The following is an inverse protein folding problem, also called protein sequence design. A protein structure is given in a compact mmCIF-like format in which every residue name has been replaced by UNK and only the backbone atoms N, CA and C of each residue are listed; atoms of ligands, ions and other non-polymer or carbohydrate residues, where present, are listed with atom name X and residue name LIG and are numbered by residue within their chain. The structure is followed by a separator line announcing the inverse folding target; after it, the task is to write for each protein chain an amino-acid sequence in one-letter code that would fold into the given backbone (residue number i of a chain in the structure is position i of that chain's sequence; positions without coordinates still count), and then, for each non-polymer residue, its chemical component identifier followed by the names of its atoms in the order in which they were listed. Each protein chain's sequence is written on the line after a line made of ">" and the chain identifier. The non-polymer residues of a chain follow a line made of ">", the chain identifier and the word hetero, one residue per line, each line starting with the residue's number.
data_IF_243122646322
#
_entry.id   IF_243122646322
#
_cell.length_a   1.000
_cell.length_b   1.000
_cell.length_c   1.000
_cell.angle_alpha   90.00
_cell.angle_beta   90.00
_cell.angle_gamma   90.00
#
_symmetry.space_group_name_H-M   'P 1'
#
loop_
_entity.id
_entity.type
_entity.pdbx_description
1 polymer ?
#
# COMPACT_ATOMS: atom_id res chain seq x y z
N UNK A 1 10.32 -13.26 7.14
CA UNK A 1 11.22 -12.10 7.50
C UNK A 1 10.53 -11.12 7.91
N UNK A 2 11.21 -9.60 8.47
CA UNK A 2 10.77 -8.22 8.57
C UNK A 2 11.41 -7.53 7.52
N UNK A 3 10.52 -7.08 7.04
CA UNK A 3 10.89 -5.49 6.10
C UNK A 3 12.32 -5.10 6.85
N UNK A 4 12.12 -4.86 7.68
CA UNK A 4 13.34 -3.15 8.36
C UNK A 4 14.52 -4.45 8.52
N UNK A 5 14.84 -5.55 8.78
CA UNK A 5 15.95 -5.88 9.02
C UNK A 5 16.48 -6.40 7.68
N UNK A 6 15.72 -6.19 6.62
CA UNK A 6 15.85 -6.13 4.88
C UNK A 6 16.80 -5.47 4.80
N UNK A 7 16.52 -3.81 5.11
CA UNK A 7 16.75 -2.74 4.55
C UNK A 7 17.89 -2.14 5.38
N UNK A 8 17.69 -2.58 6.87
CA UNK A 8 19.24 -2.17 6.97
C UNK A 8 20.42 -3.08 6.90
N UNK A 9 20.03 -4.44 6.07
CA UNK A 9 21.46 -5.37 5.73
C UNK A 9 21.73 -4.84 4.80
N UNK A 10 20.64 -4.53 3.49
CA UNK A 10 21.26 -3.56 2.75
C UNK A 10 22.02 -2.77 2.23
N UNK A 11 21.13 -1.70 3.57
CA UNK A 11 21.94 -0.49 3.31
C UNK A 11 23.60 -0.28 4.13
N UNK A 12 23.82 -1.00 5.25
CA UNK A 12 24.88 -1.94 5.29
C UNK A 12 25.89 -2.29 4.50
N UNK A 13 25.61 -3.39 3.70
CA UNK A 13 26.48 -3.81 2.56
C UNK A 13 26.74 -3.00 2.03
N UNK A 14 26.01 -2.04 1.39
CA UNK A 14 26.65 -0.60 0.62
C UNK A 14 27.00 0.19 1.17
N UNK A 15 27.88 0.35 2.73
CA UNK A 15 27.96 1.28 3.12
C UNK A 15 27.75 2.47 3.49
N UNK A 16 26.07 2.53 3.52
CA UNK A 16 25.37 3.99 3.73
C UNK A 16 24.97 4.12 5.23
N UNK A 17 24.82 5.10 5.64
CA UNK A 17 24.53 5.89 6.91
C UNK A 17 22.85 5.95 7.09
N UNK A 18 21.76 5.82 7.49
CA UNK A 18 20.92 6.37 8.22
C UNK A 18 20.34 7.61 6.95
N UNK A 19 21.57 8.67 7.74
CA UNK A 19 21.38 9.68 7.06
C UNK A 19 21.22 9.84 5.42
N UNK A 20 22.20 9.54 5.00
CA UNK A 20 22.79 9.24 3.73
C UNK A 20 21.81 8.53 3.12
N UNK A 21 20.90 8.01 3.12
CA UNK A 21 19.54 6.79 2.88
C UNK A 21 18.52 8.17 2.43
N UNK A 22 18.02 8.81 3.90
CA UNK A 22 17.32 9.87 4.13
C UNK A 22 17.56 11.18 3.01
N UNK A 23 19.15 10.90 2.65
CA UNK A 23 19.12 12.47 1.79
C UNK A 23 19.09 12.04 0.72
N UNK A 24 18.82 11.14 0.08
CA UNK A 24 18.51 10.41 -1.33
C UNK A 24 17.31 10.38 -1.74
N UNK A 25 16.45 9.79 -0.31
CA UNK A 25 14.91 9.49 -0.74
C UNK A 25 14.63 10.60 -0.43
N UNK A 26 15.19 12.36 -0.01
CA UNK A 26 14.25 13.33 0.78
C UNK A 26 13.51 13.25 1.38
N UNK A 27 14.02 12.43 2.55
CA UNK A 27 12.89 12.26 3.52
C UNK A 27 13.76 12.73 4.64
N UNK A 28 12.94 12.40 6.13
CA UNK A 28 13.76 12.45 7.30
C UNK A 28 14.72 11.05 8.14
N UNK A 29 15.80 10.95 8.52
CA UNK A 29 16.58 10.40 8.99
C UNK A 29 15.38 9.62 10.28
N UNK A 30 14.83 10.40 10.59
CA UNK A 30 14.00 9.57 11.48
C UNK A 30 12.81 8.57 11.17
N UNK A 31 12.58 8.63 9.63
CA UNK A 31 11.81 7.45 8.83
C UNK A 31 12.71 6.32 8.37
N UNK A 32 13.56 6.32 7.54
CA UNK A 32 14.56 5.23 7.93
C UNK A 32 14.68 4.50 9.02
N UNK A 33 15.17 5.63 10.20
CA UNK A 33 15.05 4.81 10.97
C UNK A 33 13.81 3.34 12.03
N UNK A 34 12.58 4.42 11.67
CA UNK A 34 11.59 3.71 11.86
C UNK A 34 11.12 2.67 10.97
N UNK A 35 11.35 3.00 9.45
CA UNK A 35 11.41 1.33 8.76
C UNK A 35 12.71 0.27 9.52
N UNK A 36 13.59 0.58 9.12
CA UNK A 36 14.75 -0.44 9.68
C UNK A 36 14.22 -0.79 11.16
N UNK A 37 13.65 -0.30 11.89
CA UNK A 37 13.34 -1.04 13.70
C UNK A 37 11.43 -1.75 13.26
N UNK A 38 10.91 -1.64 12.10
CA UNK A 38 9.46 -2.14 11.65
C UNK A 38 8.11 -1.49 12.65
N UNK A 39 8.88 -0.05 12.99
CA UNK A 39 8.21 0.88 13.88
C UNK A 39 6.75 2.07 12.92
N UNK A 40 7.61 1.54 11.79
CA UNK A 40 6.74 2.18 10.11
C UNK A 40 6.63 1.52 8.87
N UNK A 41 6.34 1.51 8.05
CA UNK A 41 6.21 0.76 6.29
C UNK A 41 6.57 1.79 5.92
N UNK A 42 7.42 1.52 4.80
CA UNK A 42 7.53 2.81 3.49
C UNK A 42 6.26 2.96 3.06
N UNK A 43 5.93 3.78 2.22
CA UNK A 43 5.01 3.81 1.21
C UNK A 43 5.49 3.07 0.02
N UNK A 44 4.85 3.69 -1.12
CA UNK A 44 4.66 2.88 -2.69
C UNK A 44 6.52 3.23 -3.36
N UNK A 45 6.21 4.82 -2.82
CA UNK A 45 7.33 5.47 -3.27
C UNK A 45 8.37 5.82 -3.35
N UNK A 46 8.53 5.84 -1.52
CA UNK A 46 10.00 5.18 -1.03
C UNK A 46 10.08 3.39 -1.27
N UNK A 47 9.52 3.02 -1.47
CA UNK A 47 9.69 1.57 -1.95
C UNK A 47 10.05 1.70 -3.31
N UNK A 48 9.77 2.50 -4.14
CA UNK A 48 10.47 1.75 -5.48
C UNK A 48 11.85 2.81 -5.61
N UNK A 49 12.16 4.17 -4.74
CA UNK A 49 13.12 4.97 -4.23
C UNK A 49 14.16 3.72 -3.56
N UNK A 50 13.58 3.00 -2.72
CA UNK A 50 14.75 2.16 -2.26
C UNK A 50 14.75 0.75 -3.21
N UNK A 51 14.44 0.40 -4.05
CA UNK A 51 14.37 -0.56 -4.81
C UNK A 51 15.56 0.02 -5.93
N UNK A 52 15.60 1.30 -6.17
CA UNK A 52 16.77 1.47 -7.20
C UNK A 52 18.03 1.83 -6.53
N UNK A 53 17.65 2.52 -5.20
CA UNK A 53 18.86 2.48 -5.06
C UNK A 53 19.58 0.94 -4.03
N UNK A 54 19.10 0.18 -3.88
CA UNK A 54 19.47 -1.06 -3.53
C UNK A 54 19.66 -2.16 -4.39
N UNK A 55 19.35 -1.57 -5.42
CA UNK A 55 19.28 -2.23 -7.11
C UNK A 55 18.98 -3.68 -6.61
N UNK A 56 17.78 -3.66 -6.28
CA UNK A 56 16.96 -5.07 -6.14
C UNK A 56 15.66 -4.69 -6.65
N UNK A 57 14.81 -5.81 -6.70
CA UNK A 57 13.18 -5.53 -6.87
C UNK A 57 12.30 -5.26 -5.80
N UNK A 58 10.98 -4.46 -5.66
CA UNK A 58 10.14 -4.31 -5.06
C UNK A 58 9.77 -5.37 -4.21
N UNK A 59 9.56 -6.55 -4.91
CA UNK A 59 9.13 -8.16 -4.41
C UNK A 59 10.18 -8.56 -3.65
N UNK A 60 11.50 -8.19 -4.17
CA UNK A 60 12.45 -8.90 -3.36
C UNK A 60 12.87 -7.91 -1.89
N UNK A 61 12.30 -6.61 -1.76
CA UNK A 61 12.22 -6.01 -0.30
C UNK A 61 11.07 -6.33 0.47
N UNK A 62 9.73 -6.39 0.13
CA UNK A 62 9.35 -7.24 0.56
C UNK A 62 9.18 -8.31 1.05
N UNK A 63 9.68 -9.09 0.80
CA UNK A 63 10.03 -10.36 1.01
C UNK A 63 9.43 -11.74 0.74
N UNK A 64 8.91 -11.16 -1.00
CA UNK A 64 8.07 -11.83 -2.16
C UNK A 64 8.88 -12.64 -2.53
N UNK A 65 10.11 -12.80 -3.14
CA UNK A 65 11.27 -13.35 -3.72
C UNK A 65 12.59 -13.53 -2.92
N UNK A 66 12.40 -14.70 -2.32
CA UNK A 66 13.83 -15.04 -1.68
C UNK A 66 14.82 -15.86 -2.57
N UNK A 67 16.07 -15.55 -2.72
CA UNK A 67 17.09 -15.85 -3.15
C UNK A 67 17.17 -17.40 -3.55
N UNK A 68 16.48 -18.57 -2.62
CA UNK A 68 15.88 -19.57 -2.31
C UNK A 68 15.09 -20.47 -4.00
N UNK A 69 14.48 -19.10 -4.60
CA UNK A 69 13.43 -19.13 -5.43
C UNK A 69 14.18 -19.06 -6.98
N UNK A 70 15.37 -18.61 -6.82
CA UNK A 70 16.26 -17.89 -8.17
C UNK A 70 16.76 -19.42 -8.63
N UNK A 71 17.25 -20.11 -8.09
CA UNK A 71 17.93 -21.69 -8.46
C UNK A 71 17.12 -22.55 -10.00
N UNK A 72 15.83 -22.34 -9.52
CA UNK A 72 14.75 -22.71 -10.82
C UNK A 72 14.91 -22.13 -12.31
N UNK A 73 15.38 -20.66 -11.76
CA UNK A 73 15.48 -20.18 -13.32
C UNK A 73 16.28 -20.40 -14.49
N UNK A 74 17.95 -20.93 -13.94
CA UNK A 74 19.10 -21.37 -14.82
C UNK A 74 18.98 -22.40 -15.64
N UNK A 75 18.12 -23.48 -15.58
CA UNK A 75 18.01 -24.61 -16.10
C UNK A 75 17.36 -24.47 -17.50
N UNK A 76 16.55 -23.56 -18.01
CA UNK A 76 15.89 -23.78 -19.12
C UNK A 76 16.93 -23.00 -20.57
N UNK A 77 17.94 -22.51 -20.13
CA UNK A 77 18.37 -21.16 -21.39
C UNK A 77 19.34 -21.99 -22.12
N UNK A 78 19.83 -23.95 -22.10
CA UNK A 78 20.72 -24.22 -22.60
C UNK A 78 20.94 -25.16 -23.31
N UNK A 79 19.40 -25.21 -24.55
CA UNK A 79 19.20 -25.69 -25.38
C UNK A 79 18.41 -25.14 -26.40
N UNK A 80 19.28 -25.11 -27.66
CA UNK A 80 18.77 -24.66 -29.15
C UNK A 80 19.35 -22.81 -29.26
N UNK A 81 21.08 -23.02 -29.66
CA UNK A 81 21.11 -23.06 -31.37
C UNK A 81 21.74 -21.42 -31.63
N UNK A 82 23.34 -21.03 -31.64
CA UNK A 82 23.55 -20.35 -32.35
C UNK A 82 23.59 -21.22 -33.73
N UNK A 83 23.12 -20.88 -34.60
CA UNK A 83 23.74 -20.86 -36.13
C UNK A 83 23.14 -19.32 -36.57
N UNK A 84 23.66 -18.42 -36.76
CA UNK A 84 23.47 -17.51 -37.81
C UNK A 84 23.54 -18.09 -39.15
N UNK A 85 22.60 -17.62 -40.23
CA UNK A 85 23.58 -16.27 -40.64
C UNK A 85 22.63 -14.83 -41.16
N UNK A 86 22.93 -14.04 -41.09
CA UNK A 86 22.71 -12.34 -42.10
C UNK A 86 21.63 -12.38 -42.75
N UNK A 87 20.40 -11.41 -42.57
CA UNK A 87 20.79 -10.45 -43.65
C UNK A 87 19.41 -9.20 -43.17
N UNK A 88 19.50 -8.02 -42.73
CA UNK A 88 18.76 -7.00 -43.29
C UNK A 88 18.40 -6.67 -44.55
N UNK A 89 16.89 -6.42 -45.12
CA UNK A 89 16.49 -5.25 -44.36
C UNK A 89 14.87 -4.85 -44.15
N UNK A 90 14.43 -3.68 -43.91
CA UNK A 90 13.07 -2.82 -44.34
C UNK A 90 11.95 -3.04 -43.05
N UNK A 91 11.97 -1.97 -42.18
CA UNK A 91 11.06 -0.61 -42.21
C UNK A 91 9.66 -1.01 -41.89
N UNK A 92 8.90 -0.59 -41.60
CA UNK A 92 7.69 -0.54 -40.97
C UNK A 92 6.60 -1.32 -41.22
N UNK A 93 5.55 -1.46 -39.82
CA UNK A 93 4.21 -0.84 -39.61
C UNK A 93 3.47 -1.53 -38.60
N UNK A 94 2.75 -0.32 -37.86
CA UNK A 94 2.48 -0.27 -36.63
C UNK A 94 1.10 -1.11 -35.86
N UNK A 95 1.09 -1.65 -34.71
CA UNK A 95 -0.43 -1.25 -34.28
C UNK A 95 -1.38 -2.28 -34.30
N UNK A 96 -2.00 -2.63 -32.79
CA UNK A 96 -3.11 -3.09 -32.09
C UNK A 96 -3.84 -4.71 -31.66
N UNK A 97 -4.22 -4.39 -30.39
CA UNK A 97 -4.96 -5.80 -30.62
C UNK A 97 -4.46 -7.08 -30.43
N UNK A 98 -4.20 -7.65 -28.82
CA UNK A 98 -5.50 -7.96 -28.18
C UNK A 98 -4.41 -8.64 -26.64
N UNK A 99 -4.53 -7.20 -25.76
CA UNK A 99 -4.28 -7.74 -24.38
C UNK A 99 -5.16 -7.08 -23.18
N UNK A 100 -6.30 -7.16 -23.42
CA UNK A 100 -7.61 -6.08 -23.00
C UNK A 100 -8.57 -6.86 -22.01
N UNK A 101 -8.39 -8.17 -21.85
CA UNK A 101 -9.66 -8.32 -20.94
C UNK A 101 -8.82 -8.87 -19.18
N UNK A 102 -7.82 -9.51 -18.66
CA UNK A 102 -7.67 -9.57 -17.69
C UNK A 102 -7.38 -8.37 -16.99
N UNK A 103 -7.00 -7.28 -17.25
CA UNK A 103 -6.79 -5.89 -16.39
C UNK A 103 -8.00 -5.14 -15.86
N UNK A 104 -8.97 -5.26 -16.61
CA UNK A 104 -10.04 -4.63 -16.55
C UNK A 104 -10.99 -5.55 -15.16
N UNK A 105 -11.03 -7.04 -15.06
CA UNK A 105 -11.50 -7.49 -14.02
C UNK A 105 -10.37 -7.33 -12.83
N UNK A 106 -9.74 -7.13 -12.47
CA UNK A 106 -8.54 -6.88 -10.98
C UNK A 106 -9.07 -5.45 -11.25
N UNK A 107 -9.18 -4.52 -11.51
CA UNK A 107 -9.51 -3.16 -11.45
C UNK A 107 -10.81 -2.88 -11.51
N UNK A 108 -11.57 -3.38 -11.50
CA UNK A 108 -12.99 -3.71 -11.33
C UNK A 108 -13.43 -4.29 -9.89
N UNK A 109 -12.47 -5.14 -9.31
CA UNK A 109 -12.33 -6.10 -8.28
C UNK A 109 -11.92 -5.04 -7.21
N UNK A 110 -10.54 -4.60 -7.36
CA UNK A 110 -10.59 -3.38 -6.74
C UNK A 110 -11.29 -1.87 -5.99
N UNK A 111 -12.12 -1.94 -7.31
CA UNK A 111 -13.32 -0.66 -6.62
C UNK A 111 -14.77 -0.93 -6.29
N UNK A 112 -14.81 -1.93 -6.68
CA UNK A 112 -16.17 -3.21 -5.98
C UNK A 112 -15.75 -2.94 -4.50
N UNK A 113 -15.03 -3.44 -3.73
CA UNK A 113 -14.73 -3.29 -2.21
C UNK A 113 -15.14 -2.03 -1.59
N UNK A 114 -14.12 -0.78 -2.40
CA UNK A 114 -14.75 1.01 -1.96
C UNK A 114 -16.45 1.25 -1.96
N UNK A 115 -17.07 0.27 -3.19
CA UNK A 115 -18.07 0.77 -3.71
C UNK A 115 -19.59 -0.23 -2.63
N UNK A 116 -18.56 -1.10 -1.51
CA UNK A 116 -19.93 -1.90 -0.63
C UNK A 116 -19.37 -1.19 0.43
N UNK A 117 -18.31 -0.15 0.61
CA UNK A 117 -18.43 0.34 1.69
C UNK A 117 -18.90 1.94 1.70
N UNK A 118 -19.35 2.42 0.37
CA UNK A 118 -19.95 3.40 0.09
C UNK A 118 -21.05 3.13 0.14
N UNK A 119 -22.01 1.60 -0.02
CA UNK A 119 -23.47 1.32 -0.03
C UNK A 119 -23.70 1.23 1.84
N UNK A 120 -22.41 0.21 2.09
CA UNK A 120 -22.81 0.33 3.61
C UNK A 120 -23.26 1.61 4.56
N UNK A 121 -22.02 2.37 4.12
CA UNK A 121 -21.79 3.92 4.34
C UNK A 121 -23.73 4.77 4.46
N UNK A 122 -24.01 4.80 3.30
CA UNK A 122 -25.52 5.01 2.82
C UNK A 122 -26.43 3.84 3.51
N UNK A 123 -26.65 2.57 3.78
CA UNK A 123 -27.57 2.22 4.64
C UNK A 123 -27.45 2.15 5.98
N UNK A 124 -26.15 2.98 6.39
CA UNK A 124 -26.16 3.62 8.05
C UNK A 124 -26.76 4.38 7.97
N UNK A 125 -27.17 5.35 7.30
CA UNK A 125 -27.48 6.54 7.56
C UNK A 125 -29.48 6.28 7.85
N UNK A 126 -30.01 4.95 7.91
CA UNK A 126 -31.29 4.70 8.59
C UNK A 126 -30.97 4.33 10.33
N UNK A 127 -29.95 4.18 10.91
CA UNK A 127 -29.80 3.62 12.19
C UNK A 127 -29.70 4.28 13.24
N UNK A 128 -30.22 5.28 13.82
CA UNK A 128 -29.63 5.88 15.34
C UNK A 128 -29.38 5.74 16.26
N UNK A 129 -28.76 4.37 16.34
CA UNK A 129 -28.79 3.53 17.30
C UNK A 129 -27.10 2.77 17.08
N UNK A 130 -26.49 3.69 15.89
CA UNK A 130 -24.88 2.77 15.95
C UNK A 130 -24.34 3.77 16.60
N UNK A 131 -24.25 5.03 17.04
CA UNK A 131 -23.73 6.19 17.26
C UNK A 131 -23.19 5.48 18.67
N UNK A 132 -23.91 4.69 19.55
CA UNK A 132 -23.82 4.52 21.11
C UNK A 132 -22.86 3.10 20.77
N UNK A 133 -22.74 2.74 19.75
CA UNK A 133 -22.27 1.39 19.92
C UNK A 133 -20.45 2.07 19.18
N UNK A 134 -21.00 3.01 18.61
CA UNK A 134 -19.40 3.25 17.95
C UNK A 134 -18.48 3.94 18.90
N UNK A 135 -19.24 4.77 19.78
CA UNK A 135 -19.03 5.57 21.14
C UNK A 135 -17.85 4.50 22.03
N UNK A 136 -18.82 3.27 22.60
CA UNK A 136 -18.09 2.00 22.97
C UNK A 136 -16.74 1.78 21.86
N UNK A 137 -17.18 1.42 21.12
CA UNK A 137 -16.22 0.67 20.37
C UNK A 137 -14.95 1.59 20.12
N UNK A 138 -15.25 3.45 20.04
CA UNK A 138 -13.98 3.96 20.25
C UNK A 138 -13.25 4.11 21.18
N UNK A 139 -13.44 4.15 22.51
CA UNK A 139 -13.24 4.42 23.69
C UNK A 139 -12.26 3.24 24.11
N UNK A 140 -13.05 2.06 23.49
CA UNK A 140 -11.90 0.45 23.87
C UNK A 140 -10.68 0.00 22.83
N UNK A 141 -11.08 0.57 21.26
CA UNK A 141 -9.62 0.67 21.01
C UNK A 141 -8.60 1.65 20.37
N UNK A 142 -9.07 3.17 21.11
CA UNK A 142 -8.47 4.17 21.18
C UNK A 142 -7.84 4.31 22.57
N UNK A 143 -6.40 3.61 22.81
CA UNK A 143 -5.62 3.61 23.80
C UNK A 143 -4.39 4.10 23.86
N UNK A 144 -4.45 4.71 22.67
CA UNK A 144 -2.60 5.38 22.65
C UNK A 144 -2.50 6.93 21.97
N UNK A 145 -3.45 7.36 21.49
CA UNK A 145 -3.70 8.74 20.30
C UNK A 145 -5.06 9.90 21.37
N UNK A 146 -4.59 10.77 22.44
CA UNK A 146 -5.06 11.74 23.16
C UNK A 146 -5.99 12.41 22.17
N UNK A 147 -5.97 12.58 20.71
CA UNK A 147 -6.35 14.06 20.27
C UNK A 147 -6.90 13.30 19.31
N UNK A 148 -7.25 12.21 18.89
CA UNK A 148 -8.05 11.38 18.15
C UNK A 148 -9.31 11.23 18.50
N UNK A 149 -9.11 11.27 20.38
CA UNK A 149 -9.96 10.44 21.22
C UNK A 149 -11.06 12.29 21.58
N UNK A 150 -10.87 12.85 21.49
CA UNK A 150 -11.48 14.25 21.20
C UNK A 150 -12.06 15.11 20.06
N UNK A 151 -11.96 14.47 18.90
CA UNK A 151 -12.84 14.51 17.79
C UNK A 151 -14.02 13.48 17.48
N UNK A 152 -13.58 12.47 17.97
CA UNK A 152 -14.40 11.11 17.85
C UNK A 152 -15.44 11.65 18.90
N UNK A 153 -15.43 12.05 20.08
CA UNK A 153 -16.52 12.35 20.96
C UNK A 153 -16.65 13.64 20.27
N UNK A 154 -16.60 14.79 20.21
CA UNK A 154 -17.17 15.95 18.60
C UNK A 154 -18.39 15.54 18.33
N UNK A 155 -17.77 14.63 17.31
CA UNK A 155 -18.19 13.96 15.94
C UNK A 155 -19.80 13.26 16.78
N UNK A 156 -19.58 12.72 17.63
CA UNK A 156 -20.95 11.51 18.53
C UNK A 156 -21.51 12.62 19.14
N UNK A 157 -21.07 13.73 19.80
CA UNK A 157 -22.14 14.66 20.30
C UNK A 157 -22.92 15.37 19.42
N UNK A 158 -21.91 16.27 18.42
CA UNK A 158 -22.32 16.58 17.15
C UNK A 158 -23.81 15.81 16.74
N UNK A 159 -23.83 14.42 16.34
CA UNK A 159 -23.96 13.25 15.48
C UNK A 159 -25.69 13.39 16.87
N UNK A 160 -25.65 13.21 18.29
CA UNK A 160 -26.84 12.94 18.89
C UNK A 160 -27.62 14.35 18.97
N UNK A 161 -26.82 15.58 19.05
CA UNK A 161 -27.68 17.05 19.00
C UNK A 161 -28.47 17.38 17.45
N UNK A 162 -27.96 16.43 16.53
CA UNK A 162 -28.56 16.60 14.89
C UNK A 162 -29.71 15.93 14.87
N UNK A 163 -29.73 14.55 15.98
CA UNK A 163 -30.70 13.73 15.77
C UNK A 163 -32.10 14.30 16.21
N UNK A 164 -31.40 14.77 17.59
CA UNK A 164 -32.77 15.73 18.82
C UNK A 164 -32.83 16.56 18.08
N UNK A 165 -32.71 17.55 17.17
CA UNK A 165 -33.26 18.76 16.41
C UNK A 165 -34.07 18.21 15.16
N UNK A 166 -33.72 16.56 14.47
CA UNK A 166 -34.58 16.14 13.79
C UNK A 166 -35.56 15.88 14.08
N UNK A 167 -35.64 15.11 15.49
CA UNK A 167 -36.83 14.65 15.77
C UNK A 167 -37.71 15.59 16.32
N UNK A 168 -37.30 16.54 17.16
CA UNK A 168 -37.86 17.67 17.77
C UNK A 168 -38.59 18.51 16.54
N UNK A 169 -37.81 18.50 15.18
CA UNK A 169 -38.81 18.67 13.85
C UNK A 169 -39.52 18.60 13.51
N UNK A 170 -39.93 16.95 13.23
CA UNK A 170 -40.41 16.01 12.69
C UNK A 170 -42.01 15.54 13.93
N UNK A 171 -41.90 15.81 15.33
CA UNK A 171 -42.89 15.55 16.34
C UNK A 171 -44.15 17.11 16.38
N UNK A 172 -43.43 18.21 16.24
CA UNK A 172 -43.94 19.22 16.32
C UNK A 172 -45.11 19.54 15.01
#
# INVERSE_FOLDING_TARGET
>A
MQIGSYLKNHRKSRHFTQEQVANELHISRQAISAWENNASFPDLENLVLLSQLYQTSVDSLIGNVTPENTLDIQEQAADLQEVLPSAEPAVTEATSGETLVSSAEDAVNSKLENIFLIVLAIAAFELPFLGVFLLIYVIKTVKSRPYFKGIVLFICVACIIHDLIYYAQFFS
#
